data_IF_033245374553
#
_entry.id   IF_033245374553
#
_cell.length_a   1.000
_cell.length_b   1.000
_cell.length_c   1.000
_cell.angle_alpha   90.00
_cell.angle_beta   90.00
_cell.angle_gamma   90.00
#
_symmetry.space_group_name_H-M   'P 1'
#
loop_
_entity.id
_entity.type
_entity.pdbx_description
1 polymer ?
#
# COMPACT_ATOMS: atom_id res chain seq x y z
N UNK A 1 -8.76 -3.96 -16.62
CA UNK A 1 -8.12 -3.87 -14.89
C UNK A 1 -8.08 -3.01 -14.12
N UNK A 2 -8.08 -1.79 -14.36
CA UNK A 2 -8.38 -0.46 -13.70
C UNK A 2 -9.23 -0.44 -12.81
N UNK A 3 -10.66 -0.80 -13.60
CA UNK A 3 -12.04 -0.50 -13.26
C UNK A 3 -11.95 -1.87 -11.86
N UNK A 4 -11.22 -2.59 -12.25
CA UNK A 4 -12.09 -4.12 -11.46
C UNK A 4 -10.92 -3.72 -9.93
N UNK A 5 -9.77 -2.85 -10.24
CA UNK A 5 -8.78 -2.90 -9.18
C UNK A 5 -9.50 -1.89 -8.07
N UNK A 6 -9.91 -0.47 -8.82
CA UNK A 6 -10.90 0.32 -8.26
C UNK A 6 -12.23 -0.21 -7.57
N UNK A 7 -12.68 -1.59 -7.75
CA UNK A 7 -14.21 -2.11 -7.34
C UNK A 7 -13.75 -3.27 -6.68
N UNK A 8 -12.42 -3.30 -6.05
CA UNK A 8 -11.83 -4.38 -5.44
C UNK A 8 -11.37 -3.61 -4.01
N UNK A 9 -11.31 -2.15 -4.38
CA UNK A 9 -10.41 -0.80 -3.36
C UNK A 9 -11.67 -0.36 -2.61
N UNK A 10 -12.80 -0.01 -3.27
CA UNK A 10 -14.56 0.24 -2.80
C UNK A 10 -14.94 -1.03 -2.10
N UNK A 11 -14.81 -2.08 -2.33
CA UNK A 11 -15.27 -3.57 -1.33
C UNK A 11 -14.44 -4.01 0.02
N UNK A 12 -13.72 -3.59 -0.51
CA UNK A 12 -12.44 -3.53 0.31
C UNK A 12 -12.71 -2.49 1.82
N UNK A 13 -12.77 -1.35 1.34
CA UNK A 13 -13.08 -0.05 2.13
C UNK A 13 -14.00 0.04 2.81
N UNK A 14 -15.62 -0.91 2.02
CA UNK A 14 -16.47 -0.67 2.70
C UNK A 14 -17.05 -1.92 3.49
N UNK A 15 -16.10 -2.99 3.41
CA UNK A 15 -16.57 -3.90 4.00
C UNK A 15 -15.33 -3.95 5.21
N UNK A 16 -14.33 -3.75 5.54
CA UNK A 16 -13.64 -3.48 6.58
C UNK A 16 -13.70 -1.70 7.05
N UNK A 17 -14.22 -0.59 6.98
CA UNK A 17 -14.22 0.34 7.83
C UNK A 17 -15.02 0.65 8.84
N UNK A 18 -15.43 -0.20 9.50
CA UNK A 18 -15.52 -0.69 10.44
C UNK A 18 -14.56 -1.15 11.75
N UNK A 19 -13.54 -1.93 11.20
CA UNK A 19 -12.54 -2.52 11.72
C UNK A 19 -11.89 -1.24 12.37
N UNK A 20 -11.00 -1.44 13.89
CA UNK A 20 -9.77 -0.88 14.44
C UNK A 20 -8.99 -0.11 13.36
N UNK A 21 -9.04 0.94 13.69
CA UNK A 21 -7.74 1.77 12.56
C UNK A 21 -6.35 0.93 12.30
N UNK A 22 -6.10 0.01 13.33
CA UNK A 22 -5.08 -0.65 13.64
C UNK A 22 -5.66 -2.15 12.41
N UNK A 23 -6.41 -2.90 12.66
CA UNK A 23 -6.35 -4.06 11.78
C UNK A 23 -6.45 -3.05 10.51
N UNK A 24 -7.18 -2.24 9.99
CA UNK A 24 -7.54 -1.69 8.21
C UNK A 24 -5.74 -1.62 8.17
N UNK A 25 -4.98 -0.85 9.14
CA UNK A 25 -3.65 -0.45 8.66
C UNK A 25 -2.74 -1.68 8.38
N UNK A 26 -3.14 -2.79 8.90
CA UNK A 26 -1.98 -4.28 8.82
C UNK A 26 -2.64 -4.70 8.03
N UNK A 27 -4.43 -4.98 7.91
CA UNK A 27 -4.71 -5.68 6.28
C UNK A 27 -4.51 -4.77 5.24
N UNK A 28 -4.22 -3.52 5.14
CA UNK A 28 -3.57 -2.98 3.81
C UNK A 28 -2.01 -3.43 3.68
N UNK A 29 -1.43 -3.53 4.98
CA UNK A 29 0.05 -4.23 4.46
C UNK A 29 0.30 -5.26 3.98
N UNK A 30 -0.72 -6.27 4.99
CA UNK A 30 -0.78 -7.95 4.24
C UNK A 30 -1.12 -7.50 2.76
N UNK A 31 -2.62 -6.92 2.22
CA UNK A 31 -2.75 -7.02 1.05
C UNK A 31 -2.02 -6.29 0.01
N UNK A 32 -0.85 -5.14 0.61
CA UNK A 32 0.33 -5.21 -0.52
C UNK A 32 1.71 -5.80 -0.57
N UNK A 33 1.68 -6.96 0.76
CA UNK A 33 2.82 -7.73 0.54
C UNK A 33 2.41 -9.28 -0.39
N UNK A 34 1.04 -9.39 0.14
CA UNK A 34 0.33 -10.50 -1.04
C UNK A 34 0.41 -9.93 -2.61
N UNK A 35 0.10 -8.91 -3.12
CA UNK A 35 0.24 -8.51 -3.86
C UNK A 35 1.68 -8.92 -4.65
N UNK A 36 2.48 -8.02 -3.80
CA UNK A 36 4.02 -7.90 -4.36
C UNK A 36 4.38 -9.54 -4.39
N UNK A 37 4.06 -10.44 -3.86
CA UNK A 37 4.19 -12.05 -3.90
C UNK A 37 3.58 -12.09 -4.89
N UNK A 38 2.58 -12.15 -5.53
CA UNK A 38 1.71 -12.47 -6.41
C UNK A 38 2.19 -12.07 -7.66
N UNK A 39 2.61 -10.88 -7.88
CA UNK A 39 3.90 -9.77 -8.57
C UNK A 39 4.50 -10.69 -9.16
N UNK A 40 5.28 -11.32 -8.42
CA UNK A 40 6.83 -11.39 -8.43
C UNK A 40 6.75 -12.94 -9.13
N UNK A 41 5.52 -14.16 -8.11
CA UNK A 41 5.14 -15.33 -9.05
C UNK A 41 4.76 -15.06 -10.55
N UNK A 42 4.02 -14.07 -10.75
CA UNK A 42 3.42 -13.88 -12.54
C UNK A 42 4.42 -13.82 -12.58
N UNK A 43 5.27 -13.18 -12.92
CA UNK A 43 6.43 -12.79 -13.94
C UNK A 43 7.43 -14.05 -13.80
N UNK A 44 7.34 -14.78 -12.93
CA UNK A 44 8.30 -15.77 -12.97
C UNK A 44 7.45 -17.09 -13.88
N UNK A 45 6.25 -16.93 -13.28
CA UNK A 45 5.36 -18.46 -14.27
C UNK A 45 4.63 -17.58 -15.67
N UNK A 46 4.93 -16.29 -16.24
CA UNK A 46 4.52 -15.80 -16.88
C UNK A 46 3.23 -15.77 -16.97
N UNK A 47 2.19 -15.67 -15.62
CA UNK A 47 0.99 -15.64 -15.58
C UNK A 47 0.15 -14.81 -15.82
N UNK A 48 -0.82 -14.03 -16.80
CA UNK A 48 -1.40 -13.36 -16.86
C UNK A 48 -3.07 -12.76 -15.62
N UNK A 49 -3.27 -14.37 -15.04
CA UNK A 49 -4.14 -14.93 -14.17
C UNK A 49 -3.79 -14.20 -12.61
N UNK A 50 -2.31 -14.72 -12.43
CA UNK A 50 -1.98 -14.03 -11.00
C UNK A 50 -0.63 -12.16 -11.41
N UNK A 51 -0.83 -12.05 -12.64
CA UNK A 51 -0.55 -10.09 -12.43
C UNK A 51 -2.39 -10.26 -12.92
N UNK A 52 -3.34 -10.14 -13.03
CA UNK A 52 -4.84 -9.71 -12.46
C UNK A 52 -5.09 -9.63 -11.12
N UNK A 53 -4.69 -10.89 -10.27
CA UNK A 53 -4.62 -11.24 -8.55
C UNK A 53 -3.95 -10.04 -8.05
N UNK A 54 -2.32 -10.03 -8.33
CA UNK A 54 -1.65 -9.51 -8.10
C UNK A 54 -2.44 -7.13 -7.70
N UNK A 55 -2.66 -7.59 -9.22
CA UNK A 55 -3.38 -5.59 -9.06
C UNK A 55 -4.61 -5.78 -8.31
N UNK A 56 -5.50 -6.64 -8.35
CA UNK A 56 -6.73 -6.25 -7.31
C UNK A 56 -5.98 -6.33 -6.12
N UNK A 57 -5.37 -7.03 -5.72
CA UNK A 57 -4.91 -7.23 -3.95
C UNK A 57 -3.75 -6.06 -4.27
N UNK A 58 -3.33 -5.27 -4.52
CA UNK A 58 -2.87 -3.93 -4.82
C UNK A 58 -3.58 -2.69 -4.85
N UNK A 59 -4.99 -2.76 -5.19
CA UNK A 59 -5.74 -1.74 -5.25
C UNK A 59 -6.52 -2.35 -3.72
N UNK A 60 -7.05 -3.05 -2.94
CA UNK A 60 -7.12 -3.51 -2.22
C UNK A 60 -6.29 -2.78 -0.66
N UNK A 61 -4.98 -3.20 -1.16
CA UNK A 61 -4.23 -2.78 -0.16
C UNK A 61 -4.06 -0.96 0.22
N UNK A 62 -3.94 -0.41 -1.40
CA UNK A 62 -3.82 0.40 -1.21
C UNK A 62 -5.28 1.58 -0.80
N UNK A 63 -5.93 1.47 -1.47
CA UNK A 63 -7.60 1.79 -0.35
C UNK A 63 -7.42 1.43 1.36
N UNK A 64 -7.03 0.41 1.72
CA UNK A 64 -6.92 0.03 3.20
C UNK A 64 -6.42 1.19 3.77
N UNK A 65 -4.26 1.14 2.76
CA UNK A 65 -3.52 2.05 3.96
C UNK A 65 -4.19 3.29 3.83
N UNK A 66 -5.02 4.09 2.40
CA UNK A 66 -5.36 5.39 2.48
C UNK A 66 -6.20 5.34 3.49
N UNK A 67 -7.74 4.77 3.67
CA UNK A 67 -8.37 4.84 4.78
C UNK A 67 -7.99 5.05 6.40
N UNK A 68 -6.98 4.07 6.52
CA UNK A 68 -6.06 3.99 7.55
C UNK A 68 -5.31 5.25 8.10
N UNK A 69 -4.51 5.83 7.18
CA UNK A 69 -3.85 6.80 6.89
C UNK A 69 -4.28 8.21 7.49
N UNK A 70 -5.72 8.40 6.64
CA UNK A 70 -6.59 9.54 6.56
C UNK A 70 -7.19 9.33 7.45
N UNK A 71 -7.96 8.28 8.22
CA UNK A 71 -8.44 8.19 9.67
C UNK A 71 -7.35 8.92 10.82
N UNK A 72 -6.03 8.45 10.62
CA UNK A 72 -5.38 8.84 11.31
C UNK A 72 -5.00 10.52 11.58
N UNK A 73 -4.22 10.48 10.05
CA UNK A 73 -4.48 11.99 9.95
C UNK A 73 -5.85 13.01 10.88
N UNK A 74 -6.88 12.61 10.52
CA UNK A 74 -8.16 13.63 10.92
C UNK A 74 -8.28 13.16 12.72
N UNK A 75 -7.62 12.26 12.91
CA UNK A 75 -7.92 12.15 14.43
C UNK A 75 -6.55 12.33 15.14
N UNK A 76 -5.37 13.16 14.86
CA UNK A 76 -4.36 12.89 15.19
C UNK A 76 -4.19 14.78 15.21
N UNK A 77 -4.37 15.38 14.68
CA UNK A 77 -4.43 16.98 13.77
C UNK A 77 -5.62 17.62 14.04
N UNK A 78 -5.50 18.98 14.51
CA UNK A 78 -6.58 20.16 14.30
C UNK A 78 -6.81 20.14 12.74
N UNK A 79 -8.07 20.92 13.03
CA UNK A 79 -8.48 20.94 11.05
C UNK A 79 -7.75 21.90 10.72
N UNK A 80 -6.72 23.17 11.09
CA UNK A 80 -6.12 23.85 10.25
C UNK A 80 -5.31 23.67 9.80
N UNK A 81 -4.53 22.58 10.28
CA UNK A 81 -3.30 21.72 9.73
C UNK A 81 -3.87 20.32 9.02
N UNK A 82 -4.79 20.30 8.90
CA UNK A 82 -5.11 18.89 8.10
C UNK A 82 -4.86 18.52 6.56
N UNK A 83 -5.11 19.83 5.76
CA UNK A 83 -4.79 20.23 4.40
C UNK A 83 -3.25 20.28 4.13
N UNK A 84 -2.18 20.45 5.15
CA UNK A 84 -1.17 20.64 4.70
C UNK A 84 -0.74 19.10 5.22
N UNK A 85 -1.13 18.58 6.41
CA UNK A 85 -0.84 17.36 6.54
C UNK A 85 -1.14 16.15 5.28
N UNK A 86 -2.34 16.31 5.03
CA UNK A 86 -2.83 15.36 4.32
C UNK A 86 -1.78 15.66 2.29
N UNK A 87 -1.75 16.84 2.29
CA UNK A 87 -0.72 17.27 0.74
C UNK A 87 0.62 16.65 1.54
N UNK A 88 1.55 17.01 3.03
CA UNK A 88 2.33 15.90 3.46
C UNK A 88 2.30 14.21 2.39
N UNK A 89 1.45 14.27 3.13
CA UNK A 89 0.70 12.28 3.37
C UNK A 89 0.70 11.94 1.77
N UNK A 90 -0.02 13.04 0.64
CA UNK A 90 -0.11 12.64 -0.81
C UNK A 90 0.94 12.26 -1.35
N UNK A 91 1.72 13.38 -1.52
CA UNK A 91 3.57 13.56 -1.54
C UNK A 91 4.29 12.42 -1.56
N UNK A 92 3.97 11.95 0.13
CA UNK A 92 4.86 10.52 0.79
C UNK A 92 4.63 9.27 -0.27
N UNK A 93 3.44 9.53 -1.01
CA UNK A 93 2.74 7.87 -1.65
C UNK A 93 3.07 8.35 -2.85
N UNK A 94 2.56 9.86 -3.84
CA UNK A 94 3.32 10.07 -4.54
C UNK A 94 4.53 10.08 -5.35
N UNK A 95 5.31 10.13 -4.79
CA UNK A 95 7.14 10.24 -5.41
C UNK A 95 7.23 9.12 -5.43
N UNK A 96 7.05 8.06 -4.38
CA UNK A 96 7.85 6.98 -4.70
C UNK A 96 7.27 6.06 -5.96
N UNK A 97 6.18 6.46 -5.65
CA UNK A 97 4.84 5.89 -6.61
C UNK A 97 5.15 6.11 -7.87
N UNK A 98 5.57 7.38 -8.39
CA UNK A 98 6.08 7.71 -9.87
C UNK A 98 7.45 7.40 -10.16
N UNK A 99 8.52 7.39 -9.01
CA UNK A 99 10.09 7.23 -9.06
C UNK A 99 10.30 5.54 -9.20
N UNK A 100 9.93 4.95 -8.45
CA UNK A 100 10.18 3.25 -8.03
C UNK A 100 9.63 2.63 -9.49
N UNK A 101 8.70 2.73 -10.07
CA UNK A 101 8.30 2.17 -11.66
C UNK A 101 9.54 2.88 -12.75
N UNK A 102 9.82 3.91 -12.70
CA UNK A 102 10.56 4.67 -13.72
C UNK A 102 12.16 3.65 -13.46
N UNK A 103 12.38 3.67 -12.34
CA UNK A 103 13.50 3.01 -11.58
C UNK A 103 14.10 1.74 -12.13
N UNK A 104 12.71 0.85 -12.19
CA UNK A 104 12.73 -0.82 -12.31
C UNK A 104 12.42 -0.90 -13.44
N UNK A 105 11.73 0.09 -14.47
CA UNK A 105 12.05 0.14 -16.07
C UNK A 105 13.48 0.36 -16.67
N UNK A 106 14.17 1.07 -16.11
CA UNK A 106 16.03 1.12 -16.63
C UNK A 106 16.14 0.24 -15.80
N UNK A 107 16.23 -0.04 -15.02
CA UNK A 107 16.37 -1.65 -14.49
C UNK A 107 16.48 -2.53 -15.33
N UNK A 108 14.75 -2.33 -15.93
CA UNK A 108 14.35 -4.20 -16.76
C UNK A 108 15.49 -3.61 -18.00
N UNK A 109 16.05 -2.80 -18.66
CA UNK A 109 16.36 -2.62 -19.93
C UNK A 109 18.23 -3.08 -19.42
N UNK A 110 18.25 -3.33 -18.83
CA UNK A 110 20.07 -3.82 -18.43
C UNK A 110 19.82 -5.36 -17.82
N UNK A 111 19.32 -5.61 -16.26
CA UNK A 111 18.81 -6.81 -16.02
C UNK A 111 17.22 -7.64 -16.57
N UNK A 112 17.18 -7.22 -16.95
CA UNK A 112 15.98 -8.26 -17.33
C UNK A 112 14.33 -7.56 -16.68
N UNK A 113 13.45 -8.13 -17.30
CA UNK A 113 11.92 -7.75 -16.56
C UNK A 113 12.22 -8.36 -15.62
N UNK A 114 11.81 -9.71 -15.23
CA UNK A 114 11.84 -10.53 -13.99
C UNK A 114 12.95 -10.24 -13.20
N UNK A 115 14.35 -9.94 -13.66
CA UNK A 115 14.93 -9.35 -12.36
C UNK A 115 14.64 -8.05 -11.69
N UNK A 116 14.40 -7.14 -12.46
CA UNK A 116 13.94 -5.38 -12.19
C UNK A 116 12.50 -5.65 -11.54
N UNK A 117 11.40 -6.36 -11.96
CA UNK A 117 10.41 -6.65 -11.05
C UNK A 117 10.31 -7.07 -10.11
N UNK A 118 11.59 -8.19 -9.70
CA UNK A 118 11.31 -9.11 -8.61
C UNK A 118 12.44 -8.31 -7.25
N UNK A 119 13.30 -7.29 -7.64
CA UNK A 119 13.82 -6.21 -6.89
C UNK A 119 12.54 -5.14 -6.71
N UNK A 120 11.87 -5.03 -7.67
CA UNK A 120 10.65 -3.67 -7.44
C UNK A 120 9.86 -4.84 -5.98
N UNK A 121 9.22 -5.62 -6.42
CA UNK A 121 8.90 -6.48 -5.17
C UNK A 121 9.37 -6.47 -3.79
N UNK A 122 10.43 -7.39 -3.73
CA UNK A 122 11.12 -7.10 -2.63
C UNK A 122 11.21 -5.61 -2.17
N UNK A 123 11.65 -4.71 -2.65
CA UNK A 123 11.41 -3.36 -2.34
C UNK A 123 9.56 -2.62 -1.55
N UNK A 124 9.07 -2.97 -2.24
CA UNK A 124 7.15 -2.78 -1.60
C UNK A 124 7.22 -3.92 -0.63
N UNK A 125 7.46 -5.01 -0.75
CA UNK A 125 7.51 -6.09 0.36
C UNK A 125 8.11 -5.56 1.94
N UNK A 126 9.53 -5.04 2.17
CA UNK A 126 10.22 -4.57 2.74
C UNK A 126 9.41 -3.41 3.36
N UNK A 127 8.97 -2.44 2.75
CA UNK A 127 8.80 -1.22 3.12
C UNK A 127 6.82 -1.51 3.76
N UNK A 128 6.24 -2.78 3.17
CA UNK A 128 5.05 -2.81 3.63
C UNK A 128 5.31 -3.80 5.03
N UNK A 129 6.61 -4.59 5.11
CA UNK A 129 6.94 -5.54 6.78
C UNK A 129 7.13 -4.41 7.45
N UNK A 130 7.72 -3.35 6.77
CA UNK A 130 8.46 -1.95 7.99
C UNK A 130 6.89 -1.44 8.34
N UNK A 131 6.40 -1.17 7.50
CA UNK A 131 4.85 -0.63 7.87
C UNK A 131 3.89 -1.49 9.16
N UNK A 132 4.20 -2.20 8.56
CA UNK A 132 3.21 -3.63 9.70
C UNK A 132 3.65 -3.32 10.87
N UNK A 133 5.17 -3.41 11.13
CA UNK A 133 5.61 -3.89 12.00
C UNK A 133 6.12 -2.42 13.22
N UNK A 134 6.21 -1.34 12.61
CA UNK A 134 5.60 0.04 13.11
C UNK A 134 4.46 0.05 13.21
N UNK A 135 3.39 -0.44 12.96
CA UNK A 135 1.58 -0.46 13.04
C UNK A 135 1.54 -1.42 14.54
N UNK A 136 2.38 -2.62 14.25
CA UNK A 136 2.01 -3.83 15.66
C UNK A 136 2.72 -3.19 16.83
N UNK A 137 4.04 -2.55 16.65
CA UNK A 137 4.76 -2.10 17.90
C UNK A 137 5.07 -0.76 18.79
N UNK A 138 3.93 0.19 17.69
CA UNK A 138 3.16 1.24 18.34
C UNK A 138 2.01 1.03 18.95
N UNK A 139 2.71 0.85 20.00
CA UNK A 139 1.80 0.61 21.66
C UNK A 139 0.93 2.35 21.73
N UNK A 140 0.22 1.95 22.32
CA UNK A 140 -1.25 2.84 22.43
C UNK A 140 -0.50 4.01 23.23
N UNK A 141 0.10 5.03 22.91
CA UNK A 141 0.09 6.41 23.36
C UNK A 141 -0.72 7.84 22.40
N UNK A 142 -2.33 7.42 22.78
CA UNK A 142 -3.24 8.28 22.50
C UNK A 142 -3.92 8.35 23.79
N UNK A 143 -3.05 8.62 24.91
CA UNK A 143 -3.51 9.37 26.28
C UNK A 143 -3.80 11.14 26.07
N UNK A 144 -5.01 10.99 25.94
CA UNK A 144 -5.56 12.62 26.96
C UNK A 144 -6.78 13.79 25.78
N UNK A 145 -7.44 14.52 26.55
CA UNK A 145 -7.59 14.68 27.80
C UNK A 145 -9.20 14.12 28.41
N UNK A 146 -9.41 14.15 29.87
CA UNK A 146 -10.58 13.97 30.66
C UNK A 146 -11.38 15.22 30.45
#
# INVERSE_FOLDING_TARGET
MVFAMFLAAIGAQTALQRLPRRAVLLLGAAGTAASMLALVAAVHTSSAALLAASALLAGAGQGLGQLGGLSLLNSALPPRRLAEANAAFNVGGYVPAGLLPVLTGYLSDHAGLTAATTAFGAVLLTLAATGATVVATGRRRVHGPA
#
